data_IF_047675585368
#
_entry.id   IF_047675585368
#
_cell.length_a   1.000
_cell.length_b   1.000
_cell.length_c   1.000
_cell.angle_alpha   90.00
_cell.angle_beta   90.00
_cell.angle_gamma   90.00
#
_symmetry.space_group_name_H-M   'P 1'
#
loop_
_entity.id
_entity.type
_entity.pdbx_description
1 polymer ?
#
# COMPACT_ATOMS: atom_id res chain seq x y z
N UNK A 1 17.13 -20.26 -9.84
CA UNK A 1 17.19 -18.74 -9.60
C UNK A 1 16.62 -18.75 -8.28
N UNK A 2 15.45 -19.03 -8.18
CA UNK A 2 15.21 -17.87 -6.33
C UNK A 2 16.29 -18.65 -5.35
N UNK A 3 16.53 -20.11 -5.41
CA UNK A 3 17.55 -20.69 -4.51
C UNK A 3 18.80 -19.97 -4.35
N UNK A 4 19.39 -19.41 -5.34
CA UNK A 4 20.53 -19.08 -5.24
C UNK A 4 20.39 -17.20 -5.18
N UNK A 5 19.34 -16.63 -5.13
CA UNK A 5 18.88 -15.17 -4.63
C UNK A 5 18.77 -15.82 -2.73
N UNK A 6 18.40 -16.68 -2.41
CA UNK A 6 17.98 -17.00 -1.26
C UNK A 6 19.34 -17.53 -0.43
N UNK A 7 19.84 -18.08 -0.96
CA UNK A 7 21.68 -18.42 -0.93
C UNK A 7 22.55 -17.11 -0.49
N UNK A 8 21.96 -16.38 -1.52
CA UNK A 8 23.52 -15.05 -1.42
C UNK A 8 23.22 -14.41 0.18
N UNK A 9 21.38 -14.06 0.14
CA UNK A 9 20.99 -13.37 1.42
C UNK A 9 21.20 -13.71 2.65
N UNK A 10 21.42 -14.81 2.56
CA UNK A 10 21.99 -15.82 4.05
C UNK A 10 22.90 -15.90 4.11
N UNK A 11 24.31 -15.86 3.26
CA UNK A 11 25.50 -15.94 3.41
C UNK A 11 26.05 -14.34 3.97
N UNK A 12 25.41 -13.59 3.15
CA UNK A 12 25.69 -11.69 3.37
C UNK A 12 25.13 -11.40 4.60
N UNK A 13 24.14 -12.14 4.96
CA UNK A 13 22.83 -11.75 5.73
C UNK A 13 22.65 -10.43 6.02
N UNK A 14 22.39 -10.14 4.56
CA UNK A 14 22.19 -8.38 4.05
C UNK A 14 21.81 -8.19 2.36
N UNK A 15 20.71 -7.63 2.29
CA UNK A 15 20.22 -7.09 0.68
C UNK A 15 20.68 -6.23 0.03
N UNK A 16 21.93 -5.78 0.83
CA UNK A 16 23.33 -4.92 -0.12
C UNK A 16 23.82 -5.89 -0.97
N UNK A 17 24.08 -4.85 -2.22
CA UNK A 17 24.69 -5.37 -3.22
C UNK A 17 23.73 -6.53 -4.14
N UNK A 18 22.60 -6.90 -3.56
CA UNK A 18 21.89 -8.00 -4.46
C UNK A 18 21.14 -7.43 -5.74
N UNK A 19 20.85 -6.55 -5.43
CA UNK A 19 20.31 -5.77 -6.48
C UNK A 19 20.85 -4.55 -7.20
N UNK A 20 20.91 -3.90 -8.52
CA UNK A 20 21.47 -2.70 -9.16
C UNK A 20 19.97 -1.85 -9.10
N UNK A 21 20.36 -0.64 -9.08
CA UNK A 21 19.32 0.39 -9.19
C UNK A 21 17.57 -0.39 -10.59
N UNK A 22 18.28 -0.67 -11.19
CA UNK A 22 16.95 -1.31 -12.15
C UNK A 22 16.80 -2.58 -11.70
N UNK A 23 16.84 -2.77 -10.77
CA UNK A 23 15.96 -4.49 -9.84
C UNK A 23 16.82 -5.95 -10.37
N UNK A 24 18.26 -5.88 -11.22
CA UNK A 24 18.77 -6.76 -11.28
C UNK A 24 19.82 -6.99 -10.56
N UNK A 25 20.45 -8.28 -10.30
CA UNK A 25 21.84 -8.90 -9.56
C UNK A 25 22.71 -9.16 -10.76
N UNK A 26 24.03 -8.76 -10.26
CA UNK A 26 25.42 -8.60 -10.81
C UNK A 26 26.20 -10.10 -10.22
N UNK A 27 25.63 -9.74 -9.12
CA UNK A 27 26.18 -10.93 -7.62
C UNK A 27 26.04 -12.41 -8.11
N UNK A 28 24.92 -12.48 -8.35
CA UNK A 28 23.99 -13.87 -8.88
C UNK A 28 23.99 -14.39 -10.16
N UNK A 29 25.07 -14.48 -10.74
CA UNK A 29 25.17 -14.85 -12.09
C UNK A 29 24.42 -15.77 -13.08
N UNK A 30 23.62 -16.69 -12.13
CA UNK A 30 22.56 -17.42 -12.55
C UNK A 30 21.12 -17.24 -12.54
N UNK A 31 20.84 -15.74 -12.55
CA UNK A 31 19.91 -15.01 -12.40
C UNK A 31 19.70 -14.04 -13.30
N UNK A 32 18.33 -14.09 -14.36
CA UNK A 32 18.28 -12.79 -15.14
C UNK A 32 17.21 -12.00 -14.82
N UNK A 33 16.19 -12.54 -13.99
CA UNK A 33 15.01 -11.90 -13.08
C UNK A 33 15.35 -10.47 -12.72
N UNK A 34 14.42 -9.85 -12.74
CA UNK A 34 13.87 -8.98 -11.82
C UNK A 34 13.61 -8.92 -10.13
N UNK A 35 14.25 -9.11 -9.47
CA UNK A 35 14.21 -9.30 -7.57
C UNK A 35 13.82 -8.02 -6.86
N UNK A 36 13.33 -7.05 -7.15
CA UNK A 36 12.44 -6.01 -6.69
C UNK A 36 11.46 -7.18 -5.60
N UNK A 37 10.76 -7.67 -6.50
CA UNK A 37 9.70 -8.39 -5.67
C UNK A 37 10.02 -9.09 -4.16
N UNK A 38 11.26 -9.31 -4.51
CA UNK A 38 11.95 -10.25 -3.26
C UNK A 38 12.30 -9.61 -2.44
N UNK A 39 13.40 -8.37 -2.96
CA UNK A 39 13.85 -7.18 -2.17
C UNK A 39 12.95 -6.78 -1.37
N UNK A 40 11.07 -6.45 -2.13
CA UNK A 40 10.67 -5.51 -0.93
C UNK A 40 10.12 -6.26 -0.23
N UNK A 41 10.09 -7.87 -0.13
CA UNK A 41 8.94 -8.69 0.68
C UNK A 41 10.12 -8.63 1.48
N UNK A 42 11.79 -9.44 1.02
CA UNK A 42 12.37 -9.53 2.56
C UNK A 42 12.61 -8.19 3.50
N UNK A 43 12.64 -6.98 3.22
CA UNK A 43 12.49 -5.80 3.69
C UNK A 43 11.26 -5.19 4.76
N UNK A 44 10.46 -5.51 4.12
CA UNK A 44 8.76 -5.78 4.89
C UNK A 44 9.22 -6.95 5.69
N UNK A 45 9.51 -7.76 5.55
CA UNK A 45 9.56 -8.79 6.58
C UNK A 45 10.35 -8.68 8.00
N UNK A 46 11.67 -8.16 7.52
CA UNK A 46 12.65 -7.60 8.50
C UNK A 46 11.99 -6.23 8.98
N UNK A 47 11.75 -5.60 8.37
CA UNK A 47 10.77 -4.51 9.15
C UNK A 47 9.67 -4.80 10.24
N UNK A 48 8.79 -5.73 10.09
CA UNK A 48 8.27 -6.28 10.51
C UNK A 48 8.42 -7.10 11.75
N UNK A 49 9.77 -7.69 11.63
CA UNK A 49 10.35 -8.17 12.59
C UNK A 49 11.32 -7.46 13.40
N UNK A 50 11.60 -6.33 12.84
CA UNK A 50 12.86 -5.20 14.39
C UNK A 50 11.35 -4.51 15.20
N UNK A 51 10.13 -4.24 15.12
CA UNK A 51 9.53 -3.27 15.30
C UNK A 51 9.45 -2.08 14.25
N UNK A 52 10.74 -1.86 13.77
CA UNK A 52 10.98 -0.51 12.90
C UNK A 52 10.27 -0.17 11.86
N UNK A 53 9.34 0.25 11.99
CA UNK A 53 8.98 1.48 11.13
C UNK A 53 9.64 1.84 9.44
N UNK A 54 9.45 1.02 8.49
CA UNK A 54 10.39 1.25 7.16
C UNK A 54 9.71 2.87 6.95
N UNK A 55 11.27 3.55 7.89
CA UNK A 55 11.69 5.09 7.21
C UNK A 55 12.87 4.79 6.08
N UNK A 56 12.60 3.56 5.39
CA UNK A 56 13.55 3.70 3.84
C UNK A 56 12.92 4.73 2.87
N UNK A 57 13.42 6.15 3.12
CA UNK A 57 13.61 7.27 1.97
C UNK A 57 14.07 6.89 0.77
N UNK A 58 13.57 5.86 0.29
CA UNK A 58 13.33 5.87 -1.32
C UNK A 58 12.55 7.49 -1.63
N UNK A 59 13.93 8.45 -2.33
CA UNK A 59 13.31 9.26 -2.96
C UNK A 59 11.85 9.22 -3.50
N UNK A 60 10.95 9.51 -3.16
CA UNK A 60 9.38 9.38 -3.97
C UNK A 60 9.37 10.64 -4.73
N UNK A 61 9.20 10.19 -5.91
CA UNK A 61 8.82 11.12 -7.11
C UNK A 61 7.37 11.85 -7.05
N UNK A 62 7.39 13.16 -7.33
CA UNK A 62 6.44 14.04 -7.26
C UNK A 62 5.64 13.47 -8.46
N UNK A 63 4.36 13.37 -8.35
CA UNK A 63 3.20 13.03 -9.21
C UNK A 63 2.18 12.46 -8.45
N UNK A 64 1.26 12.13 -9.20
CA UNK A 64 -0.35 11.74 -8.96
C UNK A 64 0.36 10.10 -9.13
N UNK A 65 -0.59 9.31 -8.75
CA UNK A 65 -0.39 7.53 -8.82
C UNK A 65 -1.75 7.31 -8.42
N UNK A 66 -2.07 6.06 -9.21
CA UNK A 66 -3.21 5.58 -9.19
C UNK A 66 -3.73 4.24 -8.94
N UNK A 67 -3.92 3.27 -8.17
CA UNK A 67 -4.12 1.95 -7.63
C UNK A 67 -5.18 1.49 -7.68
N UNK A 68 -5.90 0.20 -8.66
CA UNK A 68 -6.79 -0.81 -7.89
C UNK A 68 -6.85 -1.73 -8.03
N UNK A 69 -7.64 -2.30 -6.92
CA UNK A 69 -7.65 -4.03 -6.98
C UNK A 69 -7.86 -4.55 -8.71
N UNK A 70 -7.50 -5.88 -8.57
CA UNK A 70 -7.36 -6.39 -9.95
C UNK A 70 -8.69 -6.89 -10.24
N UNK A 71 -9.11 -7.39 -9.17
CA UNK A 71 -10.64 -8.33 -9.55
C UNK A 71 -11.37 -7.26 -8.50
N UNK A 72 -12.57 -7.41 -8.88
CA UNK A 72 -14.29 -7.12 -8.24
C UNK A 72 -14.55 -7.94 -7.10
N UNK A 73 -14.54 -7.62 -5.90
CA UNK A 73 -15.40 -8.27 -5.09
C UNK A 73 -16.54 -9.16 -5.41
N UNK A 74 -17.45 -9.83 -4.48
CA UNK A 74 -18.49 -10.70 -4.52
C UNK A 74 -19.51 -9.28 -4.44
N UNK A 75 -19.76 -8.01 -4.55
CA UNK A 75 -20.76 -7.29 -4.04
C UNK A 75 -20.10 -6.19 -5.68
N UNK A 76 -19.66 -6.38 -6.90
CA UNK A 76 -19.28 -5.68 -7.76
C UNK A 76 -17.96 -4.64 -7.74
N UNK A 77 -17.46 -4.69 -6.17
CA UNK A 77 -16.95 -3.35 -5.98
C UNK A 77 -15.28 -3.96 -6.09
N UNK A 78 -14.27 -2.84 -6.72
CA UNK A 78 -13.15 -3.05 -6.80
C UNK A 78 -12.03 -1.74 -5.81
N UNK A 79 -11.54 -1.55 -5.15
CA UNK A 79 -10.53 -0.24 -4.53
C UNK A 79 -9.96 -0.01 -5.30
N UNK A 80 -9.97 1.81 -5.19
CA UNK A 80 -9.17 2.75 -5.91
C UNK A 80 -8.86 3.49 -5.23
N UNK A 81 -7.46 3.92 -5.15
CA UNK A 81 -6.54 4.70 -4.20
C UNK A 81 -5.96 5.09 -5.38
N UNK A 82 -5.83 7.05 -4.81
CA UNK A 82 -4.88 7.85 -6.01
C UNK A 82 -4.42 8.42 -4.86
N UNK A 83 -3.66 8.94 -5.26
CA UNK A 83 -2.28 9.18 -4.16
C UNK A 83 -1.59 10.31 -4.79
N UNK A 84 -1.17 11.43 -4.36
CA UNK A 84 -0.39 12.47 -4.71
C UNK A 84 0.84 12.83 -3.81
N UNK A 85 2.21 12.59 -4.05
CA UNK A 85 3.61 13.13 -3.55
C UNK A 85 4.22 14.48 -4.72
N UNK A 86 4.36 15.44 -3.65
CA UNK A 86 5.23 16.61 -4.14
C UNK A 86 5.91 16.55 -2.91
N UNK A 87 7.17 17.06 -3.15
CA UNK A 87 8.57 17.24 -2.01
C UNK A 87 8.53 16.42 -1.20
N UNK A 88 8.61 14.46 -1.87
CA UNK A 88 9.08 13.82 -1.16
C UNK A 88 7.76 13.47 0.07
N UNK A 89 6.45 14.09 0.32
CA UNK A 89 5.77 13.92 0.93
C UNK A 89 4.24 13.37 0.37
N UNK A 90 2.79 12.98 0.61
CA UNK A 90 1.99 12.67 0.33
C UNK A 90 0.82 13.94 0.54
N UNK A 91 0.81 14.56 -0.29
CA UNK A 91 0.16 15.73 0.04
C UNK A 91 -1.40 15.76 -0.39
N UNK A 92 -2.13 14.31 -1.09
CA UNK A 92 -3.33 14.29 -1.53
C UNK A 92 -3.54 12.94 -1.86
N UNK A 93 -4.33 12.32 -1.07
CA UNK A 93 -4.71 10.61 -0.82
C UNK A 93 -6.79 10.84 -0.74
N UNK A 94 -6.81 9.99 -1.65
CA UNK A 94 -7.83 9.53 -1.64
C UNK A 94 -8.63 7.64 -1.81
N UNK A 95 -9.60 6.91 -0.91
CA UNK A 95 -9.97 5.94 -1.44
C UNK A 95 -11.27 5.90 -1.71
N UNK A 96 -11.45 4.79 -2.44
CA UNK A 96 -13.02 4.55 -3.10
C UNK A 96 -13.47 3.11 -3.22
N UNK A 97 -14.68 2.87 -3.10
CA UNK A 97 -14.66 1.37 -4.01
C UNK A 97 -15.69 1.79 -5.04
N UNK A 98 -14.76 1.10 -6.59
CA UNK A 98 -15.53 1.83 -7.99
C UNK A 98 -16.44 -0.10 -8.37
N UNK A 99 -17.33 0.71 -8.66
CA UNK A 99 -18.20 -0.65 -10.02
C UNK A 99 -17.56 -0.67 -11.04
N UNK A 100 -17.73 -1.67 -12.17
CA UNK A 100 -17.74 -1.78 -13.48
C UNK A 100 -18.17 -0.26 -14.18
N UNK A 101 -19.26 0.14 -13.68
CA UNK A 101 -19.96 1.21 -14.73
C UNK A 101 -19.64 2.68 -13.97
N UNK A 102 -18.43 2.30 -13.17
CA UNK A 102 -17.73 3.52 -11.97
C UNK A 102 -18.49 4.21 -11.65
N UNK A 103 -19.65 3.71 -10.79
CA UNK A 103 -20.47 3.72 -9.59
C UNK A 103 -19.44 4.06 -8.54
N UNK A 104 -19.23 5.24 -8.05
CA UNK A 104 -18.65 5.13 -6.47
C UNK A 104 -19.48 4.51 -5.03
N UNK A 105 -18.89 3.69 -4.27
CA UNK A 105 -19.21 3.33 -3.15
C UNK A 105 -19.13 4.82 -2.12
N UNK A 106 -18.38 5.85 -2.18
CA UNK A 106 -18.12 6.93 -1.20
C UNK A 106 -19.94 7.85 -1.81
N UNK A 107 -19.85 7.96 -2.70
CA UNK A 107 -21.28 8.37 -3.38
C UNK A 107 -22.55 7.33 -3.00
N UNK A 108 -22.63 6.29 -3.06
CA UNK A 108 -23.79 5.35 -2.77
C UNK A 108 -23.61 5.65 -1.12
N UNK A 109 -22.98 5.41 -0.74
CA UNK A 109 -23.00 6.22 0.63
C UNK A 109 -23.63 7.31 1.33
N UNK A 110 -23.06 8.71 0.57
CA UNK A 110 -23.24 9.91 0.92
C UNK A 110 -25.10 9.74 0.59
N UNK A 111 -25.37 9.07 -0.41
CA UNK A 111 -26.81 9.51 -0.92
C UNK A 111 -27.86 8.39 -0.02
N UNK A 112 -27.00 7.45 1.16
CA UNK A 112 -27.67 6.67 1.73
C UNK A 112 -28.11 5.16 1.04
N UNK A 113 -27.60 4.69 -0.34
CA UNK A 113 -28.12 3.94 -0.73
C UNK A 113 -26.91 2.50 -0.86
N UNK A 114 -25.84 2.91 -0.03
CA UNK A 114 -25.03 1.92 0.46
C UNK A 114 -24.71 2.15 2.02
N UNK A 115 -25.84 1.19 2.66
CA UNK A 115 -25.46 1.52 4.04
C UNK A 115 -25.30 0.37 4.79
N UNK A 116 -24.21 0.47 5.84
CA UNK A 116 -23.38 -0.53 6.35
C UNK A 116 -24.06 -0.83 7.65
N UNK A 117 -24.61 0.10 8.35
CA UNK A 117 -24.96 0.54 9.87
C UNK A 117 -26.30 1.18 10.01
N UNK A 118 -27.18 1.11 10.60
CA UNK A 118 -28.22 2.36 10.86
C UNK A 118 -27.50 3.36 11.90
N UNK A 119 -26.87 2.59 12.48
CA UNK A 119 -25.94 4.00 14.25
C UNK A 119 -24.91 4.64 14.14
N UNK A 120 -24.25 4.12 13.19
CA UNK A 120 -22.65 3.97 12.87
C UNK A 120 -22.53 4.86 11.69
N UNK A 121 -20.98 5.32 11.72
CA UNK A 121 -20.77 6.42 10.73
C UNK A 121 -21.11 5.36 9.22
N UNK A 122 -21.13 6.27 8.09
CA UNK A 122 -21.34 5.40 6.94
C UNK A 122 -19.84 5.20 5.89
N UNK A 123 -20.17 4.61 5.20
CA UNK A 123 -18.62 4.36 4.78
C UNK A 123 -17.23 5.46 4.12
N UNK A 124 -18.10 6.66 3.44
CA UNK A 124 -17.15 7.42 3.29
C UNK A 124 -16.80 8.44 4.29
N UNK A 125 -18.04 8.12 5.63
CA UNK A 125 -16.41 8.96 6.73
C UNK A 125 -15.64 8.04 6.85
N UNK A 126 -15.99 7.08 7.21
CA UNK A 126 -14.69 6.12 7.82
C UNK A 126 -13.68 6.33 6.80
N UNK A 127 -14.11 6.32 5.81
CA UNK A 127 -12.84 6.34 4.38
C UNK A 127 -12.14 7.51 4.51
N UNK A 128 -13.01 9.02 4.89
CA UNK A 128 -12.28 9.86 5.03
C UNK A 128 -11.35 9.95 6.51
N UNK A 129 -11.81 9.29 6.99
CA UNK A 129 -11.39 9.46 8.46
C UNK A 129 -9.53 8.58 8.38
N UNK A 130 -9.75 7.79 7.73
CA UNK A 130 -8.39 7.09 7.48
C UNK A 130 -7.57 7.63 6.21
N UNK A 131 -8.09 8.32 5.53
CA UNK A 131 -7.31 9.01 4.93
C UNK A 131 -6.86 10.16 5.12
N UNK A 132 -7.69 10.79 6.03
CA UNK A 132 -6.79 12.01 6.40
C UNK A 132 -5.53 11.35 7.89
N UNK A 133 -6.04 10.30 8.33
CA UNK A 133 -5.08 10.01 9.72
C UNK A 133 -3.78 9.38 8.82
N UNK A 134 -3.67 8.51 7.33
CA UNK A 134 -2.46 8.59 6.58
C UNK A 134 -1.59 10.36 6.03
N UNK A 135 -2.51 11.39 5.57
CA UNK A 135 -2.20 12.49 5.37
C UNK A 135 -1.45 12.82 6.52
N UNK A 136 -2.22 12.98 7.70
CA UNK A 136 -1.83 13.47 8.91
C UNK A 136 -0.40 12.68 9.46
N UNK A 137 -0.03 11.75 9.66
CA UNK A 137 0.76 10.89 9.89
C UNK A 137 1.95 10.61 8.58
N UNK A 138 1.31 10.36 7.65
CA UNK A 138 2.58 10.21 6.79
C UNK A 138 2.67 8.58 6.74
N UNK A 139 2.58 8.16 7.28
CA UNK A 139 2.60 6.67 7.36
C UNK A 139 1.75 5.66 7.50
N UNK A 140 1.67 4.20 6.91
CA UNK A 140 0.60 3.10 7.26
C UNK A 140 1.13 2.40 8.61
N UNK A 141 1.98 2.53 9.12
CA UNK A 141 2.30 2.00 10.37
C UNK A 141 1.52 2.20 11.36
N UNK A 142 1.45 1.24 12.09
CA UNK A 142 0.67 0.84 13.41
C UNK A 142 -1.23 1.03 12.80
N UNK A 143 -1.44 1.23 11.49
CA UNK A 143 -2.47 2.15 11.46
C UNK A 143 -3.80 0.94 11.76
N UNK A 144 -3.41 -0.66 10.87
CA UNK A 144 -3.97 -1.53 10.73
C UNK A 144 -3.42 -2.97 11.63
N UNK A 145 -4.47 -3.50 12.19
CA UNK A 145 -3.83 -4.65 12.94
C UNK A 145 -3.70 -6.12 11.96
N UNK A 146 -3.08 -7.60 12.45
CA UNK A 146 -3.39 -8.62 11.20
C UNK A 146 -4.66 -9.18 10.53
N UNK A 147 -5.46 -8.64 10.99
CA UNK A 147 -6.88 -8.95 10.63
C UNK A 147 -7.44 -7.87 9.62
N UNK A 148 -6.59 -6.59 9.68
CA UNK A 148 -6.96 -5.63 8.60
C UNK A 148 -8.05 -4.58 9.27
N UNK A 149 -8.06 -4.53 10.59
CA UNK A 149 -8.97 -3.40 11.73
C UNK A 149 -8.13 -2.40 12.14
N UNK A 150 -8.01 -1.17 12.20
CA UNK A 150 -7.48 -0.24 13.23
C UNK A 150 -8.27 -0.10 14.51
N UNK A 151 -7.63 0.04 15.44
CA UNK A 151 -7.50 0.27 16.67
C UNK A 151 -7.28 2.31 17.11
N UNK A 152 -6.90 2.49 16.11
CA UNK A 152 -5.89 3.91 15.60
C UNK A 152 -6.96 5.12 15.44
N UNK A 153 -7.89 4.81 15.10
CA UNK A 153 -9.09 5.29 14.26
C UNK A 153 -10.38 4.98 15.05
N UNK A 154 -10.77 5.46 16.27
CA UNK A 154 -11.56 5.21 16.48
C UNK A 154 -13.24 4.86 16.09
N UNK A 155 -13.47 5.93 14.71
CA UNK A 155 -14.30 6.22 14.00
C UNK A 155 -14.63 5.02 13.24
N UNK A 156 -13.43 4.28 12.67
CA UNK A 156 -13.45 3.52 11.89
C UNK A 156 -13.89 1.71 11.93
N UNK A 157 -14.41 1.31 11.59
CA UNK A 157 -15.18 0.03 11.64
C UNK A 157 -14.61 -1.16 10.47
N UNK A 158 -14.83 -0.66 9.33
CA UNK A 158 -14.38 -0.86 7.61
C UNK A 158 -13.11 -1.68 8.14
N UNK A 159 -12.53 -3.12 6.86
CA UNK A 159 -11.61 -3.37 6.65
C UNK A 159 -10.56 -2.74 5.92
N UNK A 160 -9.64 -2.44 6.20
CA UNK A 160 -8.87 -0.95 5.45
C UNK A 160 -7.53 -2.23 4.90
N UNK A 161 -7.22 -3.23 4.78
CA UNK A 161 -6.77 -3.85 3.41
C UNK A 161 -6.46 -3.43 2.28
N UNK A 162 -7.49 -3.36 1.74
CA UNK A 162 -7.98 -2.66 -0.01
C UNK A 162 -6.92 -1.20 0.13
N UNK A 163 -7.18 -0.25 1.14
CA UNK A 163 -6.77 0.53 1.25
C UNK A 163 -5.06 0.41 1.85
N UNK A 164 -4.64 0.19 2.52
CA UNK A 164 -3.12 -0.43 2.56
C UNK A 164 -3.05 -0.60 1.65
N UNK A 165 -3.00 -1.28 0.87
CA UNK A 165 -2.53 -2.43 -0.26
C UNK A 165 -2.46 -1.18 -1.33
N UNK A 166 -3.67 -0.35 -1.24
CA UNK A 166 -3.55 0.62 -2.86
C UNK A 166 -2.86 1.78 -2.31
N UNK A 167 -2.59 1.96 -1.10
CA UNK A 167 -1.06 3.37 -0.85
C UNK A 167 0.02 2.57 -0.87
N UNK A 168 0.08 1.22 0.09
CA UNK A 168 1.76 0.83 -0.77
C UNK A 168 2.24 0.44 -1.70
N UNK A 169 0.93 0.22 -2.65
CA UNK A 169 1.59 0.18 -4.65
C UNK A 169 1.49 1.70 -5.18
N UNK A 170 0.81 2.08 -4.48
CA UNK A 170 0.82 3.97 -5.35
C UNK A 170 2.33 4.31 -4.70
N UNK A 171 2.88 3.68 -2.96
CA UNK A 171 4.37 4.16 -2.62
C UNK A 171 5.42 3.58 -3.71
N UNK A 172 5.17 2.05 -4.10
CA UNK A 172 5.79 1.20 -5.13
C UNK A 172 5.85 2.11 -6.12
N UNK A 173 4.78 2.60 -6.74
CA UNK A 173 5.30 3.62 -8.26
C UNK A 173 5.94 4.80 -7.98
N UNK A 174 5.51 5.81 -6.76
CA UNK A 174 6.39 6.57 -6.37
C UNK A 174 7.64 6.85 -6.36
N UNK A 175 8.34 5.65 -5.49
CA UNK A 175 9.83 4.85 -5.79
C UNK A 175 10.34 4.53 -7.36
N UNK A 176 9.54 4.26 -7.99
CA UNK A 176 9.81 3.22 -9.78
C UNK A 176 10.41 3.88 -10.58
N UNK A 177 9.74 5.32 -10.59
CA UNK A 177 9.93 5.73 -11.59
C UNK A 177 11.00 6.28 -11.97
N UNK A 178 11.89 6.10 -12.41
CA UNK A 178 13.60 6.19 -13.10
C UNK A 178 13.37 5.93 -14.36
#
# INVERSE_FOLDING_TARGET
>A
QAEAVVKYVLENQSLEGLVNEEGYTDAVSSVSINLMGFVNGVKDCLSQASGESVSQTAELKDGTYTCESPEFDKNGFKDQVSMTVKDNAITALTWDCIKEDGTKKSQLSMDGKYVMTEKGPKWHEQAEAVVKYVLENQSLEGLVNEEGYTDSVSSVSINLMGFVNGVKDCLSQASKQQ
#
